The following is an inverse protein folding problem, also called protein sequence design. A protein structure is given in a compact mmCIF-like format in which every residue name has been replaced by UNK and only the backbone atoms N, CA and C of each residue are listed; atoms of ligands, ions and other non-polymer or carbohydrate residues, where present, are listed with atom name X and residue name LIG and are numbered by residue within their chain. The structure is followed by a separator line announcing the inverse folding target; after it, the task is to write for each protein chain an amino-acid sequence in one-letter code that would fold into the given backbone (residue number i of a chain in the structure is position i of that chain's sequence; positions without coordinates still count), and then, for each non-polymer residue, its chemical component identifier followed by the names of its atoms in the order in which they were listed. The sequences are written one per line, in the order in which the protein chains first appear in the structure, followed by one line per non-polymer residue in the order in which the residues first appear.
data_IF_729038408893
#
_entry.id   IF_729038408893
#
_cell.length_a   1.000
_cell.length_b   1.000
_cell.length_c   1.000
_cell.angle_alpha   90.00
_cell.angle_beta   90.00
_cell.angle_gamma   90.00
#
_symmetry.space_group_name_H-M   'P 1'
#
loop_
_entity.id
_entity.type
_entity.pdbx_description
1 polymer ?
#
# COMPACT_ATOMS: atom_id res chain seq x y z
N UNK A 1 12.15 0.62 -80.19
CA UNK A 1 11.92 -0.42 -78.33
C UNK A 1 13.14 -0.45 -77.70
N UNK A 2 13.18 0.60 -76.27
CA UNK A 2 14.32 0.89 -75.43
C UNK A 2 13.32 1.90 -74.14
N UNK A 3 12.41 2.37 -74.51
CA UNK A 3 11.89 3.89 -73.93
C UNK A 3 10.77 3.02 -72.56
N UNK A 4 10.64 1.82 -72.98
CA UNK A 4 9.56 1.25 -72.27
C UNK A 4 10.45 0.08 -71.11
N UNK A 5 11.66 -0.44 -71.18
CA UNK A 5 12.63 -0.69 -70.40
C UNK A 5 12.62 0.17 -69.11
N UNK A 6 13.36 1.33 -69.76
CA UNK A 6 13.68 1.87 -68.58
C UNK A 6 13.06 2.54 -67.36
N UNK A 7 11.62 2.68 -68.33
CA UNK A 7 10.35 3.05 -67.17
C UNK A 7 9.89 2.18 -66.48
N UNK A 8 10.11 1.10 -66.85
CA UNK A 8 9.66 -0.72 -66.26
C UNK A 8 10.78 -0.55 -65.11
N UNK A 9 12.00 -0.31 -65.30
CA UNK A 9 13.32 -0.69 -64.01
C UNK A 9 13.16 0.71 -63.15
N UNK A 10 12.68 1.73 -63.36
CA UNK A 10 12.52 2.71 -62.47
C UNK A 10 11.22 2.69 -61.52
N UNK A 11 10.33 2.04 -62.32
CA UNK A 11 9.30 1.67 -61.38
C UNK A 11 9.34 0.89 -60.55
N UNK A 12 10.36 -0.17 -61.12
CA UNK A 12 10.62 -1.42 -60.02
C UNK A 12 11.42 -1.34 -59.00
N UNK A 13 12.50 -0.28 -58.87
CA UNK A 13 13.06 0.39 -57.70
C UNK A 13 12.60 1.06 -56.78
N UNK A 14 11.47 2.05 -57.30
CA UNK A 14 10.30 2.55 -56.24
C UNK A 14 9.47 1.70 -55.16
N UNK A 15 8.92 0.43 -55.56
CA UNK A 15 8.47 -0.42 -55.34
C UNK A 15 8.76 -1.43 -54.69
N UNK A 16 10.03 -1.69 -54.03
CA UNK A 16 10.67 -2.11 -53.19
C UNK A 16 10.36 -1.31 -51.60
N UNK A 17 9.69 -0.36 -51.12
CA UNK A 17 9.72 0.34 -49.92
C UNK A 17 8.03 -0.18 -49.80
N UNK A 18 7.37 -0.57 -50.31
CA UNK A 18 5.88 -1.56 -49.50
C UNK A 18 6.08 -2.69 -49.02
N UNK A 19 7.55 -3.15 -48.52
CA UNK A 19 7.77 -4.25 -47.37
C UNK A 19 8.56 -4.02 -46.06
N UNK A 20 8.84 -2.38 -46.15
CA UNK A 20 9.80 -2.40 -44.53
C UNK A 20 8.39 -2.35 -43.90
N UNK A 21 7.65 -2.79 -42.90
CA UNK A 21 7.41 -2.93 -41.80
C UNK A 21 8.66 -2.19 -40.55
N UNK A 22 8.26 -0.67 -40.34
CA UNK A 22 9.41 -0.34 -39.50
C UNK A 22 9.52 -1.10 -38.64
N UNK A 23 11.32 -1.60 -38.01
CA UNK A 23 11.11 -1.90 -37.03
C UNK A 23 10.98 -1.27 -35.71
N UNK A 24 10.60 -1.33 -34.67
CA UNK A 24 10.54 -0.80 -33.50
C UNK A 24 11.04 -1.44 -32.58
N UNK A 25 11.78 -0.42 -31.87
CA UNK A 25 12.53 -0.86 -30.40
C UNK A 25 11.75 -0.96 -29.21
N UNK A 26 12.36 -1.94 -28.70
CA UNK A 26 11.45 -2.50 -27.44
C UNK A 26 11.09 -0.83 -26.37
N UNK A 27 12.50 -0.16 -26.38
CA UNK A 27 11.98 1.03 -25.55
C UNK A 27 10.67 2.36 -25.96
N UNK A 28 10.75 1.91 -27.18
CA UNK A 28 9.53 2.95 -28.19
C UNK A 28 8.00 2.16 -27.90
N UNK A 29 8.42 0.96 -27.73
CA UNK A 29 7.00 0.12 -26.93
C UNK A 29 6.95 0.21 -26.24
N UNK A 30 7.77 0.47 -25.01
CA UNK A 30 7.74 1.02 -23.57
C UNK A 30 7.09 2.23 -23.00
N UNK A 31 6.78 3.18 -23.96
CA UNK A 31 6.65 4.77 -23.95
C UNK A 31 5.23 4.61 -25.14
N UNK A 32 5.18 3.92 -25.85
CA UNK A 32 3.92 4.59 -26.55
C UNK A 32 3.01 2.92 -26.37
N UNK A 33 2.02 3.12 -25.62
CA UNK A 33 1.12 2.26 -25.27
C UNK A 33 0.05 2.45 -26.37
N UNK A 34 -0.21 3.10 -27.28
CA UNK A 34 -1.30 2.85 -28.45
C UNK A 34 -0.17 2.01 -29.53
N UNK A 35 1.03 2.46 -29.58
CA UNK A 35 1.73 1.13 -30.29
C UNK A 35 1.96 -0.35 -30.32
N UNK A 36 1.88 0.03 -28.29
CA UNK A 36 1.85 -1.43 -28.21
C UNK A 36 0.41 -2.21 -28.65
N UNK A 37 -0.71 -1.53 -28.25
CA UNK A 37 -1.85 -2.59 -28.53
C UNK A 37 -2.20 -2.74 -29.51
N UNK A 38 -1.35 -1.63 -30.98
CA UNK A 38 -2.00 -1.30 -31.96
C UNK A 38 -1.02 -3.32 -32.46
N UNK A 39 0.13 -2.98 -31.64
CA UNK A 39 0.64 -4.26 -32.48
C UNK A 39 0.59 -5.69 -31.55
N UNK A 40 0.19 -5.59 -30.21
CA UNK A 40 -0.49 -6.74 -29.90
C UNK A 40 -1.56 -7.37 -30.81
N UNK A 41 -2.71 -6.31 -31.16
CA UNK A 41 -3.87 -6.88 -31.98
C UNK A 41 -3.24 -7.62 -33.34
N UNK A 42 -2.00 -7.01 -33.86
CA UNK A 42 -1.69 -7.42 -35.42
C UNK A 42 -0.58 -8.20 -35.21
N UNK A 43 -0.32 -8.89 -33.68
CA UNK A 43 0.66 -10.22 -33.75
C UNK A 43 -0.11 -10.90 -32.91
N UNK A 44 -1.45 -10.78 -32.34
CA UNK A 44 -2.07 -12.18 -31.68
C UNK A 44 -1.45 -13.05 -30.94
N UNK A 45 -1.90 -14.04 -31.17
CA UNK A 45 -1.14 -15.19 -30.19
C UNK A 45 0.54 -15.64 -30.77
N UNK A 46 0.32 -15.59 -31.82
CA UNK A 46 1.44 -16.70 -33.25
C UNK A 46 1.78 -15.70 -33.62
N UNK A 47 2.11 -14.24 -34.10
CA UNK A 47 2.67 -13.29 -34.74
C UNK A 47 4.64 -13.63 -33.96
N UNK A 48 5.11 -13.70 -34.58
CA UNK A 48 6.72 -14.15 -35.04
C UNK A 48 7.35 -13.00 -35.69
N UNK A 49 7.05 -11.78 -35.84
CA UNK A 49 7.85 -11.02 -36.58
C UNK A 49 8.47 -10.67 -35.48
N UNK A 50 9.72 -9.65 -35.96
CA UNK A 50 10.88 -8.61 -35.06
C UNK A 50 10.10 -7.53 -33.70
N UNK A 51 8.66 -7.60 -34.39
CA UNK A 51 8.06 -6.48 -33.64
C UNK A 51 7.20 -7.06 -32.67
N UNK A 52 6.51 -7.93 -32.63
CA UNK A 52 5.84 -8.96 -31.82
C UNK A 52 6.88 -9.43 -30.78
N UNK A 53 8.09 -9.92 -31.08
CA UNK A 53 9.78 -10.01 -29.76
C UNK A 53 9.15 -8.79 -29.48
N UNK A 54 9.73 -7.81 -29.98
CA UNK A 54 10.10 -6.71 -29.36
C UNK A 54 9.02 -5.92 -28.24
N UNK A 55 7.76 -6.19 -28.55
CA UNK A 55 6.74 -5.43 -28.14
C UNK A 55 6.40 -6.34 -26.80
N UNK A 56 6.78 -7.87 -27.23
CA UNK A 56 6.53 -9.15 -25.91
C UNK A 56 7.23 -8.76 -25.10
N UNK A 57 8.39 -8.26 -25.26
CA UNK A 57 9.88 -8.51 -24.39
C UNK A 57 9.10 -6.75 -23.44
N UNK A 58 8.95 -5.90 -24.24
CA UNK A 58 8.25 -4.57 -23.93
C UNK A 58 7.46 -4.87 -22.67
N UNK A 59 6.26 -5.63 -23.07
CA UNK A 59 4.99 -5.96 -21.93
C UNK A 59 5.94 -6.70 -20.65
N UNK A 60 6.72 -7.47 -20.91
CA UNK A 60 7.42 -8.51 -19.81
C UNK A 60 8.16 -7.21 -18.60
N UNK A 61 8.96 -5.96 -19.73
CA UNK A 61 9.71 -5.42 -18.52
C UNK A 61 8.80 -4.23 -17.98
N UNK A 62 7.32 -3.92 -18.32
CA UNK A 62 6.62 -2.86 -18.42
C UNK A 62 6.00 -3.32 -17.10
N UNK A 63 5.68 -5.30 -16.45
CA UNK A 63 5.07 -5.94 -16.06
C UNK A 63 6.04 -5.86 -14.53
N UNK A 64 7.26 -6.19 -15.23
CA UNK A 64 8.04 -6.52 -14.09
C UNK A 64 8.51 -4.69 -12.39
N UNK A 65 8.19 -3.92 -13.72
CA UNK A 65 8.23 -2.44 -13.49
C UNK A 65 7.02 -2.23 -12.35
N UNK A 66 5.79 -2.34 -12.88
CA UNK A 66 5.02 -2.74 -11.73
C UNK A 66 4.83 -3.19 -11.02
N UNK A 67 5.01 -4.44 -10.95
CA UNK A 67 5.12 -5.29 -9.49
C UNK A 67 6.32 -4.90 -8.43
N UNK A 68 7.58 -4.71 -8.88
CA UNK A 68 8.43 -3.75 -8.22
C UNK A 68 7.66 -2.33 -7.79
N UNK A 69 7.19 -1.75 -8.16
CA UNK A 69 6.42 -0.29 -7.30
C UNK A 69 5.58 -0.44 -6.67
N UNK A 70 4.49 -1.82 -6.96
CA UNK A 70 3.68 -2.26 -6.18
C UNK A 70 4.50 -2.75 -5.11
N UNK A 71 5.14 -3.78 -5.02
CA UNK A 71 5.84 -4.45 -3.83
C UNK A 71 6.59 -3.30 -3.08
N UNK A 72 6.70 -2.26 -3.84
CA UNK A 72 7.43 -1.05 -2.80
C UNK A 72 6.53 -0.40 -1.99
N UNK A 73 5.72 0.14 -2.54
CA UNK A 73 4.04 0.73 -2.19
C UNK A 73 3.85 0.10 -0.96
N UNK A 74 3.74 -1.78 -1.13
CA UNK A 74 3.03 -2.60 0.18
C UNK A 74 4.40 -2.33 1.23
N UNK A 75 5.99 -2.43 1.08
CA UNK A 75 6.58 -2.30 1.78
C UNK A 75 6.20 -1.21 2.88
N UNK A 76 6.00 -0.16 2.13
CA UNK A 76 5.71 1.71 2.62
C UNK A 76 4.79 1.62 3.63
N UNK A 77 3.66 0.54 3.00
CA UNK A 77 2.26 0.51 3.96
C UNK A 77 2.00 -0.23 4.92
N UNK A 78 2.92 -1.86 5.12
CA UNK A 78 3.22 -2.41 6.18
C UNK A 78 4.09 -1.33 7.19
N UNK A 79 4.98 -0.71 6.71
CA UNK A 79 5.97 -0.39 7.60
C UNK A 79 5.03 1.31 8.46
N UNK A 80 4.76 1.84 7.59
CA UNK A 80 3.49 2.51 7.78
C UNK A 80 2.18 2.40 9.32
N UNK A 81 1.42 1.39 8.36
CA UNK A 81 0.68 0.36 9.48
C UNK A 81 1.21 0.10 10.65
N UNK A 82 2.32 -0.44 10.84
CA UNK A 82 3.54 -1.14 11.90
C UNK A 82 3.25 -0.31 12.62
N UNK A 83 4.26 0.78 11.89
CA UNK A 83 4.53 2.12 13.08
C UNK A 83 3.11 2.91 13.84
N UNK A 84 2.38 2.77 12.95
CA UNK A 84 1.09 3.30 13.57
C UNK A 84 0.30 2.53 14.87
N UNK A 85 0.38 1.06 14.48
CA UNK A 85 -0.03 -0.32 15.39
C UNK A 85 0.88 -0.32 16.56
N UNK A 86 2.01 0.18 16.79
CA UNK A 86 3.27 0.50 17.60
C UNK A 86 2.66 1.72 18.69
N UNK A 87 2.48 2.95 17.84
CA UNK A 87 2.06 4.17 18.84
C UNK A 87 0.83 3.90 19.38
N UNK A 88 -0.15 3.28 18.65
CA UNK A 88 -1.77 3.01 19.56
C UNK A 88 -1.73 2.50 20.64
N UNK A 89 -0.57 1.29 20.75
CA UNK A 89 -0.49 0.33 21.33
C UNK A 89 -0.05 1.06 22.69
N UNK A 90 1.50 1.96 22.56
CA UNK A 90 2.34 2.67 23.59
C UNK A 90 1.15 3.88 24.18
N UNK A 91 0.07 4.69 23.27
CA UNK A 91 -0.76 5.21 23.43
C UNK A 91 -1.93 4.70 24.72
N UNK A 92 -2.22 3.49 24.38
CA UNK A 92 -2.96 2.23 25.13
C UNK A 92 -2.38 2.21 26.54
N UNK A 93 -1.58 1.69 26.47
CA UNK A 93 -0.87 1.23 27.33
C UNK A 93 -0.60 2.66 28.32
N UNK A 94 0.04 3.83 28.40
CA UNK A 94 0.01 4.89 28.85
C UNK A 94 -1.32 5.50 29.70
N UNK A 95 -2.31 5.03 28.87
CA UNK A 95 -3.85 5.36 29.25
C UNK A 95 -4.14 4.47 30.25
N UNK A 96 -4.06 3.38 30.26
CA UNK A 96 -4.04 1.64 31.27
C UNK A 96 -3.56 2.35 32.50
N UNK A 97 -2.08 2.54 32.28
CA UNK A 97 -1.27 3.44 33.55
C UNK A 97 -1.74 3.98 34.36
N UNK A 98 -2.24 5.20 33.58
CA UNK A 98 -2.58 6.44 34.06
C UNK A 98 -3.91 5.85 35.25
N UNK A 99 -5.07 5.27 34.63
CA UNK A 99 -5.71 5.02 35.17
C UNK A 99 -5.96 4.11 36.13
N UNK A 100 -4.81 3.18 36.01
CA UNK A 100 -4.39 2.08 37.05
C UNK A 100 -4.30 2.78 38.54
N UNK A 101 -3.26 3.91 37.87
CA UNK A 101 -2.52 5.36 39.22
C UNK A 101 -4.04 5.77 40.19
N UNK A 102 -5.19 6.15 39.17
CA UNK A 102 -5.82 6.93 39.63
C UNK A 102 -6.81 6.20 39.92
N UNK A 103 -7.03 5.08 39.95
CA UNK A 103 -8.12 3.67 40.50
C UNK A 103 -7.79 3.24 42.06
N UNK A 104 -5.96 3.35 41.69
CA UNK A 104 -5.71 3.08 43.40
C UNK A 104 -5.81 4.39 43.79
N UNK A 105 -5.76 5.63 44.04
CA UNK A 105 -5.73 6.69 44.92
C UNK A 105 -7.45 6.48 45.24
N UNK A 106 -8.05 6.20 44.04
CA UNK A 106 -9.67 6.73 44.41
C UNK A 106 -9.88 5.67 45.69
N UNK A 107 -9.57 4.38 45.27
CA UNK A 107 -9.89 3.13 46.24
C UNK A 107 -9.11 3.22 47.53
N UNK A 108 -7.84 4.02 47.13
CA UNK A 108 -7.62 4.46 49.38
C UNK A 108 -8.49 5.30 49.67
N UNK A 109 -8.91 6.34 48.92
CA UNK A 109 -9.79 7.31 49.54
C UNK A 109 -11.20 6.93 50.22
N UNK A 110 -11.42 6.06 49.20
CA UNK A 110 -12.71 5.59 49.80
C UNK A 110 -12.38 4.53 50.85
N UNK A 111 -11.28 3.77 50.84
CA UNK A 111 -11.14 2.88 52.39
C UNK A 111 -10.80 3.83 53.44
N UNK A 112 -9.90 5.04 53.23
CA UNK A 112 -10.34 6.03 54.32
C UNK A 112 -11.42 6.87 54.89
N UNK A 113 -12.34 6.78 53.71
CA UNK A 113 -13.29 7.28 54.42
C UNK A 113 -14.31 6.12 55.23
N UNK A 114 -14.37 5.56 54.37
CA UNK A 114 -15.00 4.31 55.49
C UNK A 114 -14.68 3.91 56.77
N UNK A 115 -13.07 4.22 56.85
CA UNK A 115 -12.72 3.63 57.95
C UNK A 115 -12.86 4.98 59.00
N UNK A 116 -12.74 5.91 58.48
CA UNK A 116 -13.26 7.36 59.20
C UNK A 116 -14.71 7.15 59.66
N UNK A 117 -15.47 7.06 58.65
CA UNK A 117 -16.49 6.73 58.86
C UNK A 117 -17.22 5.22 59.99
N UNK A 118 -16.69 4.40 60.12
CA UNK A 118 -16.65 3.23 60.92
C UNK A 118 -15.81 3.73 62.71
N UNK A 119 -14.79 4.22 62.73
CA UNK A 119 -14.65 5.30 63.46
C UNK A 119 -15.04 6.08 64.59
N UNK A 120 -15.91 7.08 63.46
CA UNK A 120 -16.71 7.63 64.23
C UNK A 120 -18.10 6.88 64.63
N UNK A 121 -18.66 6.46 63.89
CA UNK A 121 -19.95 5.02 64.65
C UNK A 121 -19.50 4.01 65.85
N UNK A 122 -18.25 3.88 66.15
CA UNK A 122 -17.72 3.15 67.35
C UNK A 122 -17.42 4.13 68.09
N UNK A 123 -16.85 5.34 67.91
CA UNK A 123 -17.04 6.16 69.11
C UNK A 123 -18.56 6.92 69.88
N UNK A 124 -19.60 6.66 68.77
CA UNK A 124 -21.17 7.20 69.13
C UNK A 124 -21.16 6.13 69.47
N UNK A 125 -21.02 5.04 69.11
CA UNK A 125 -21.81 3.60 70.07
C UNK A 125 -21.18 3.88 71.20
N UNK A 126 -19.74 3.99 71.87
CA UNK A 126 -19.17 4.07 72.94
C UNK A 126 -19.61 4.89 73.59
N UNK A 127 -19.79 6.28 73.61
CA UNK A 127 -20.38 7.29 73.99
C UNK A 127 -21.92 6.48 74.54
N UNK A 128 -22.93 6.70 73.98
CA UNK A 128 -24.44 6.12 74.10
C UNK A 128 -24.24 4.55 75.12
N UNK A 129 -23.39 3.54 75.59
CA UNK A 129 -23.35 2.95 76.06
C UNK A 129 -22.40 3.38 77.65
N UNK A 130 -22.17 4.35 77.45
CA UNK A 130 -21.62 5.31 78.64
C UNK A 130 -22.59 6.01 79.24
N UNK A 131 -23.19 6.63 78.35
CA UNK A 131 -24.59 7.55 79.07
C UNK A 131 -25.59 6.39 79.62
N UNK A 132 -25.64 5.23 78.98
CA UNK A 132 -26.95 4.01 79.45
C UNK A 132 -26.31 3.92 81.04
N UNK A 133 -25.27 3.74 81.33
CA UNK A 133 -24.64 2.82 82.63
C UNK A 133 -24.21 3.94 83.84
N UNK A 134 -25.00 5.52 83.93
CA UNK A 134 -24.99 5.87 84.35
C UNK A 134 -26.36 6.64 85.13
#
# INVERSE_FOLDING_TARGET
MNKIIITTLLLGTGLITAGCEKTYSVAEFKKDEKLRFEWDAKCGFAGTSKNCENMRLAFLELQKEYEAQEAERERENDERYRKAMDKAKAEMEADLAKMREENKKFRAEQEAKERAEEERRAKERAAEEQQNNH
#
